data_IF_260720534946
#
_entry.id   IF_260720534946
#
_cell.length_a   1.000
_cell.length_b   1.000
_cell.length_c   1.000
_cell.angle_alpha   90.00
_cell.angle_beta   90.00
_cell.angle_gamma   90.00
#
_symmetry.space_group_name_H-M   'P 1'
#
loop_
_entity.id
_entity.type
_entity.pdbx_description
1 polymer ?
#
# COMPACT_ATOMS: atom_id res chain seq x y z
N UNK A 1 4.64 -14.48 3.19
CA UNK A 1 4.03 -14.30 2.02
C UNK A 1 3.29 -12.76 2.14
N UNK A 2 3.65 -11.92 1.35
CA UNK A 2 3.21 -10.32 2.21
C UNK A 2 1.91 -10.54 1.42
N UNK A 3 0.90 -10.37 2.30
CA UNK A 3 -0.69 -10.00 1.55
C UNK A 3 -0.87 -9.22 0.42
N UNK A 4 -0.24 -7.91 0.61
CA UNK A 4 -0.05 -6.95 -0.77
C UNK A 4 -0.23 -7.85 -1.85
N UNK A 5 -1.24 -7.68 -2.66
CA UNK A 5 -0.83 -8.00 -4.27
C UNK A 5 -0.05 -6.90 -5.16
N UNK A 6 -0.30 -5.88 -5.20
CA UNK A 6 0.56 -4.76 -5.91
C UNK A 6 0.82 -3.49 -4.51
N UNK A 7 2.07 -3.03 -4.86
CA UNK A 7 2.60 -2.07 -4.63
C UNK A 7 2.98 -0.82 -5.71
N UNK A 8 3.14 0.43 -5.22
CA UNK A 8 3.40 1.50 -5.59
C UNK A 8 3.98 2.57 -5.09
N UNK A 9 5.56 3.26 -5.51
CA UNK A 9 5.82 4.42 -5.02
C UNK A 9 4.82 5.45 -5.35
N UNK A 10 4.41 6.75 -4.57
CA UNK A 10 3.95 7.63 -4.21
C UNK A 10 4.35 8.80 -3.62
N UNK A 11 3.96 10.13 -4.48
CA UNK A 11 4.47 11.60 -3.71
C UNK A 11 4.54 11.51 -2.55
N UNK A 12 5.81 12.06 -1.60
CA UNK A 12 5.71 11.58 -0.24
C UNK A 12 6.31 12.67 0.27
N UNK A 13 6.81 12.96 1.66
CA UNK A 13 7.62 14.04 2.45
C UNK A 13 9.85 13.50 1.55
N UNK A 14 9.74 14.70 1.30
CA UNK A 14 11.85 14.56 0.85
C UNK A 14 12.21 14.01 2.29
N UNK A 15 13.29 13.03 1.67
CA UNK A 15 14.11 12.13 2.62
C UNK A 15 13.20 10.88 3.40
N UNK A 16 11.63 9.99 2.42
CA UNK A 16 11.24 9.61 2.69
C UNK A 16 10.90 8.67 1.71
N UNK A 17 10.91 6.97 1.56
CA UNK A 17 9.94 6.51 0.11
C UNK A 17 8.62 6.58 1.11
N UNK A 18 7.86 6.83 0.28
CA UNK A 18 6.21 6.56 0.68
C UNK A 18 5.60 4.88 -0.62
N UNK A 19 4.98 4.39 -0.24
CA UNK A 19 4.66 3.48 -0.65
C UNK A 19 2.91 3.23 -0.57
N UNK A 20 2.24 3.08 -1.34
CA UNK A 20 0.90 2.86 -0.83
C UNK A 20 0.94 0.80 -1.21
N UNK A 21 0.27 -0.08 -0.67
CA UNK A 21 0.24 -1.12 -0.93
C UNK A 21 -1.42 -1.31 -0.74
N UNK A 22 -1.77 -2.50 -1.81
CA UNK A 22 -2.86 -2.87 -2.05
C UNK A 22 -3.44 -4.64 -1.88
N UNK A 23 -4.36 -4.91 -1.28
CA UNK A 23 -4.47 -6.13 -1.15
C UNK A 23 -5.32 -6.25 0.47
N UNK A 24 -5.38 -7.76 0.33
CA UNK A 24 -5.82 -8.53 1.48
C UNK A 24 -5.19 -8.52 2.91
N UNK A 25 -5.84 -8.12 4.26
CA UNK A 25 -5.09 -8.00 5.12
C UNK A 25 -5.10 -9.22 5.63
N UNK A 26 -5.54 -10.45 5.29
CA UNK A 26 -5.04 -12.04 4.75
C UNK A 26 -5.93 -12.61 4.18
N UNK A 27 -5.97 -13.96 4.01
CA UNK A 27 -6.13 -14.85 3.20
C UNK A 27 -7.66 -15.51 3.72
N UNK A 28 -8.91 -14.72 4.23
CA UNK A 28 -9.75 -15.33 4.84
C UNK A 28 -10.69 -13.77 4.66
N UNK A 29 -10.49 -12.74 3.86
CA UNK A 29 -11.09 -11.43 4.08
C UNK A 29 -11.18 -11.21 2.37
N UNK A 30 -13.15 -10.85 1.94
CA UNK A 30 -13.33 -10.22 1.02
C UNK A 30 -12.85 -9.19 0.59
N UNK A 31 -12.61 -7.82 1.74
CA UNK A 31 -12.52 -6.93 1.28
C UNK A 31 -10.72 -6.66 0.91
N UNK A 32 -10.35 -6.04 0.30
CA UNK A 32 -9.07 -5.27 -0.40
C UNK A 32 -9.24 -3.77 0.70
N UNK A 33 -7.63 -3.33 1.24
CA UNK A 33 -7.20 -2.62 1.80
C UNK A 33 -6.00 -1.69 0.73
N UNK A 34 -6.01 0.01 1.28
CA UNK A 34 -5.31 0.55 0.40
C UNK A 34 -4.15 0.94 1.59
N UNK A 35 -3.25 0.28 2.21
CA UNK A 35 -2.01 1.16 2.92
C UNK A 35 -1.49 1.90 2.52
N UNK A 36 -1.13 3.00 3.02
CA UNK A 36 -0.07 3.85 2.82
C UNK A 36 0.86 3.81 4.18
N UNK A 37 2.19 3.74 3.30
CA UNK A 37 3.68 4.02 4.80
C UNK A 37 4.35 4.77 4.17
N UNK A 38 5.28 5.59 5.01
CA UNK A 38 6.19 6.17 4.72
C UNK A 38 7.36 5.36 5.49
N UNK A 39 8.78 5.26 4.25
CA UNK A 39 9.83 4.26 4.93
C UNK A 39 11.12 5.17 5.02
N UNK A 40 11.32 4.99 6.39
CA UNK A 40 12.53 5.79 6.59
C UNK A 40 13.61 5.16 7.26
N UNK A 41 15.30 5.53 6.41
CA UNK A 41 15.76 5.10 6.49
C UNK A 41 17.00 5.09 8.25
N UNK A 42 17.29 3.84 9.16
CA UNK A 42 17.68 2.44 8.17
C UNK A 42 16.49 1.70 8.22
N UNK A 43 15.91 1.43 9.44
CA UNK A 43 14.66 0.63 9.49
C UNK A 43 13.14 1.11 10.29
N UNK A 44 13.14 2.40 10.06
CA UNK A 44 11.38 2.98 10.15
C UNK A 44 10.27 3.05 9.40
N UNK A 45 9.44 2.27 9.68
CA UNK A 45 7.79 2.20 8.75
C UNK A 45 6.65 2.89 9.41
N UNK A 46 6.15 4.20 9.16
CA UNK A 46 4.97 4.82 9.49
C UNK A 46 4.25 4.61 8.61
N UNK A 47 3.09 3.49 9.33
CA UNK A 47 1.22 3.78 8.37
C UNK A 47 1.02 4.94 8.92
N UNK A 48 -0.06 5.94 8.46
CA UNK A 48 0.00 6.88 8.34
C UNK A 48 -1.84 6.65 7.43
N UNK A 49 -2.10 5.89 6.84
CA UNK A 49 -3.71 5.79 5.96
C UNK A 49 -3.79 4.42 5.88
N UNK A 50 -4.48 3.48 6.28
CA UNK A 50 -5.16 2.44 6.07
C UNK A 50 -6.60 2.42 6.02
N UNK A 51 -7.03 1.63 5.25
CA UNK A 51 -8.80 1.96 4.75
C UNK A 51 -9.19 0.94 3.46
N UNK A 52 -10.42 0.41 3.19
CA UNK A 52 -11.13 -0.42 2.43
C UNK A 52 -10.49 0.65 1.33
N UNK A 53 -9.78 -0.25 0.26
CA UNK A 53 -9.65 0.08 -1.01
C UNK A 53 -10.52 0.61 -1.50
N UNK A 54 -10.06 1.90 -2.73
CA UNK A 54 -11.24 3.17 -2.89
C UNK A 54 -10.78 2.79 -4.22
N UNK A 55 -11.57 3.62 -5.43
CA UNK A 55 -11.54 3.85 -6.88
C UNK A 55 -9.67 4.65 -6.90
N UNK A 56 -9.21 5.60 -5.96
CA UNK A 56 -7.50 6.24 -6.32
C UNK A 56 -6.68 5.21 -6.17
N UNK A 57 -6.65 3.87 -5.98
CA UNK A 57 -5.11 3.39 -6.19
C UNK A 57 -6.13 1.92 -6.93
N UNK A 58 -7.72 1.41 -6.90
CA UNK A 58 -7.77 0.42 -7.54
C UNK A 58 -7.48 0.05 -8.61
N UNK A 59 -7.11 0.71 -9.34
CA UNK A 59 -6.08 0.55 -10.93
C UNK A 59 -4.85 -0.19 -10.82
N UNK A 60 -4.31 -0.13 -9.95
CA UNK A 60 -3.09 -0.72 -9.63
C UNK A 60 -3.15 -2.40 -9.57
N UNK A 61 -4.26 -2.93 -9.09
CA UNK A 61 -5.06 -4.19 -9.27
C UNK A 61 -4.80 -4.50 -10.97
N UNK A 62 -4.81 -3.63 -11.94
CA UNK A 62 -4.71 -3.87 -13.08
C UNK A 62 -3.69 -3.55 -13.76
N UNK A 63 -2.95 -3.00 -13.40
CA UNK A 63 -1.44 -2.65 -14.10
C UNK A 63 -1.03 -3.81 -14.21
N UNK A 64 -0.26 -4.64 -15.05
CA UNK A 64 0.39 -5.46 -14.75
C UNK A 64 -0.20 -7.20 -15.92
N UNK A 65 -1.62 -7.01 -16.47
CA UNK A 65 -1.86 -7.77 -17.85
C UNK A 65 -1.48 -7.60 -18.73
#
# INVERSE_FOLDING_TARGET
MTHAEVSAEVEGRPGEVTVVYVGHPHGQTEKYLEVIAAHRPPRDLVIFHAMELTDLYRHLLYEGE
#
